data_IF_264299209178
#
_entry.id   IF_264299209178
#
_cell.length_a   1.000
_cell.length_b   1.000
_cell.length_c   1.000
_cell.angle_alpha   90.00
_cell.angle_beta   90.00
_cell.angle_gamma   90.00
#
_symmetry.space_group_name_H-M   'P 1'
#
loop_
_entity.id
_entity.type
_entity.pdbx_description
1 polymer ?
#
# COMPACT_ATOMS: atom_id res chain seq x y z
N UNK A 1 13.21 14.16 7.17
CA UNK A 1 14.06 13.56 6.03
C UNK A 1 13.04 13.02 4.78
N UNK A 2 12.50 12.17 4.07
CA UNK A 2 11.30 12.00 3.60
C UNK A 2 12.27 10.49 3.14
N UNK A 3 11.00 10.03 3.34
CA UNK A 3 10.88 8.56 3.47
C UNK A 3 10.11 7.57 2.50
N UNK A 4 10.53 6.52 2.38
CA UNK A 4 10.02 5.57 1.46
C UNK A 4 9.40 4.28 2.53
N UNK A 5 8.32 3.95 1.58
CA UNK A 5 7.14 3.13 2.31
C UNK A 5 7.18 1.73 1.13
N UNK A 6 7.52 0.75 1.15
CA UNK A 6 7.33 -0.38 0.33
C UNK A 6 6.35 -1.50 1.07
N UNK A 7 4.96 -1.50 0.20
CA UNK A 7 3.80 -2.44 0.54
C UNK A 7 4.06 -3.81 0.04
N UNK A 8 4.33 -4.77 0.71
CA UNK A 8 3.76 -6.52 0.32
C UNK A 8 2.44 -6.68 0.31
N UNK A 9 1.75 -6.66 -0.35
CA UNK A 9 -0.21 -6.57 -0.11
C UNK A 9 -0.49 -8.13 -0.70
N UNK A 10 -1.28 -8.68 0.39
CA UNK A 10 -1.73 -9.89 0.42
C UNK A 10 -3.36 -10.07 0.26
N UNK A 11 -3.71 -10.43 -0.56
CA UNK A 11 -5.59 -10.22 -0.36
C UNK A 11 -6.11 -11.31 -0.01
N UNK A 12 -7.93 -10.78 0.42
CA UNK A 12 -8.56 -12.56 0.59
C UNK A 12 -8.98 -12.92 -0.81
N UNK A 13 -8.98 -14.47 -0.96
CA UNK A 13 -9.35 -14.78 -2.49
C UNK A 13 -10.64 -14.51 -2.88
N UNK A 14 -10.90 -13.79 -3.95
CA UNK A 14 -12.34 -13.74 -4.66
C UNK A 14 -12.27 -11.81 -3.84
N UNK A 15 -11.67 -11.11 -3.25
CA UNK A 15 -11.89 -10.14 -2.82
C UNK A 15 -11.62 -9.11 -3.58
N UNK A 16 -10.93 -9.57 -4.98
CA UNK A 16 -10.17 -8.63 -5.57
C UNK A 16 -10.55 -6.68 -5.99
N UNK A 17 -12.20 -6.91 -6.45
CA UNK A 17 -13.08 -5.77 -6.48
C UNK A 17 -13.12 -5.01 -5.26
N UNK A 18 -13.50 -5.64 -3.85
CA UNK A 18 -13.29 -4.66 -3.11
C UNK A 18 -12.18 -4.25 -2.69
N UNK A 19 -10.88 -4.88 -2.63
CA UNK A 19 -9.95 -3.85 -2.53
C UNK A 19 -9.69 -2.65 -3.57
N UNK A 20 -9.59 -3.04 -4.52
CA UNK A 20 -9.58 -1.82 -5.49
C UNK A 20 -10.59 -0.86 -5.53
N UNK A 21 -11.44 -0.86 -4.80
CA UNK A 21 -12.19 0.33 -3.98
C UNK A 21 -11.90 0.99 -2.90
N UNK A 22 -11.00 0.02 -2.06
CA UNK A 22 -10.34 0.61 -0.83
C UNK A 22 -9.57 1.43 -1.21
N UNK A 23 -8.39 0.85 -2.81
CA UNK A 23 -7.56 1.78 -3.02
C UNK A 23 -7.42 2.71 -3.77
N UNK A 24 -9.03 2.82 -4.61
CA UNK A 24 -9.79 3.94 -5.26
C UNK A 24 -9.50 5.20 -4.31
N UNK A 25 -9.62 4.83 -3.16
CA UNK A 25 -9.90 5.90 -2.00
C UNK A 25 -8.68 6.16 -1.36
N UNK A 26 -8.00 5.21 -0.98
CA UNK A 26 -6.71 5.37 -0.48
C UNK A 26 -5.81 6.20 -0.77
N UNK A 27 -5.67 5.57 -2.49
CA UNK A 27 -4.53 6.23 -2.85
C UNK A 27 -4.30 7.44 -3.40
N UNK A 28 -5.38 7.96 -3.83
CA UNK A 28 -5.52 9.95 -4.16
C UNK A 28 -5.07 10.09 -2.50
N UNK A 29 -5.62 9.89 -1.24
CA UNK A 29 -5.23 10.78 -0.03
C UNK A 29 -3.98 10.92 0.36
N UNK A 30 -3.02 10.16 -0.47
CA UNK A 30 -1.12 9.98 -0.37
C UNK A 30 -0.83 11.38 -0.69
N UNK A 31 -1.66 12.13 -1.44
CA UNK A 31 -0.60 13.90 -2.10
C UNK A 31 -1.25 14.59 -0.91
N UNK A 32 -2.65 14.21 -0.11
CA UNK A 32 -3.09 15.41 1.03
C UNK A 32 -2.03 15.28 2.06
N UNK A 33 -0.88 14.57 1.84
CA UNK A 33 0.17 14.61 3.25
C UNK A 33 1.59 14.38 2.48
N UNK A 34 1.73 14.85 1.26
CA UNK A 34 3.16 15.03 1.04
C UNK A 34 3.67 13.72 0.48
N UNK A 35 2.84 13.01 0.11
CA UNK A 35 2.83 11.86 -0.42
C UNK A 35 2.91 11.35 -1.74
N UNK A 36 3.33 10.41 -2.18
CA UNK A 36 3.62 10.29 -3.87
C UNK A 36 4.21 8.91 -3.82
N UNK A 37 3.33 8.78 -4.49
CA UNK A 37 2.99 7.26 -5.30
C UNK A 37 4.05 6.65 -6.47
N UNK A 38 4.78 6.55 -6.20
CA UNK A 38 6.45 6.07 -6.95
C UNK A 38 5.48 5.17 -8.08
N UNK A 39 5.49 3.62 -7.50
CA UNK A 39 5.20 2.44 -8.29
C UNK A 39 4.20 1.39 -7.71
N UNK A 40 3.26 1.14 -8.52
CA UNK A 40 2.24 0.29 -8.15
C UNK A 40 2.20 -0.84 -9.45
N UNK A 41 2.20 -2.08 -8.62
CA UNK A 41 2.06 -3.19 -9.76
C UNK A 41 1.48 -4.32 -9.35
N UNK A 42 1.22 -5.65 -9.64
CA UNK A 42 0.58 -6.50 -9.55
C UNK A 42 1.47 -7.85 -10.36
N UNK A 43 2.30 -8.07 -9.60
CA UNK A 43 3.52 -9.15 -10.07
C UNK A 43 2.77 -10.98 -10.86
N UNK A 44 3.36 -11.32 -11.98
CA UNK A 44 2.64 -12.35 -12.38
C UNK A 44 3.80 -13.36 -11.69
N UNK A 45 3.46 -14.63 -11.83
CA UNK A 45 3.99 -15.86 -11.93
C UNK A 45 5.60 -16.09 -12.12
N UNK A 46 5.83 -15.65 -13.47
CA UNK A 46 7.18 -15.01 -13.93
C UNK A 46 7.90 -13.66 -13.68
N UNK A 47 7.25 -12.97 -12.77
CA UNK A 47 7.93 -11.57 -11.99
C UNK A 47 9.25 -12.08 -11.48
N UNK A 48 8.91 -13.21 -10.57
CA UNK A 48 9.65 -13.71 -9.80
C UNK A 48 10.42 -14.93 -10.06
N UNK A 49 12.07 -14.33 -9.73
CA UNK A 49 13.17 -15.01 -10.04
C UNK A 49 13.55 -15.61 -8.97
N UNK A 50 13.34 -15.79 -7.82
CA UNK A 50 13.63 -16.47 -6.37
C UNK A 50 12.65 -15.76 -5.14
N UNK A 51 11.79 -16.37 -5.04
CA UNK A 51 10.94 -15.94 -3.52
C UNK A 51 11.23 -17.42 -2.40
N UNK A 52 11.56 -16.95 -1.20
CA UNK A 52 11.13 -18.05 -0.24
C UNK A 52 9.86 -17.15 0.71
N UNK A 53 9.00 -16.43 0.22
CA UNK A 53 7.79 -15.92 0.87
C UNK A 53 6.52 -16.24 -0.29
N UNK A 54 5.27 -16.11 0.78
CA UNK A 54 3.95 -15.91 -0.34
C UNK A 54 4.58 -14.62 -1.12
N UNK A 55 3.73 -15.19 -2.52
CA UNK A 55 3.84 -14.02 -3.65
C UNK A 55 2.76 -13.11 -2.91
N UNK A 56 2.94 -11.71 -2.87
CA UNK A 56 1.88 -10.75 -2.94
C UNK A 56 1.29 -10.68 -4.18
N UNK A 57 -0.16 -10.44 -3.53
CA UNK A 57 -0.80 -10.02 -5.24
C UNK A 57 -0.36 -8.31 -5.40
N UNK A 58 -0.41 -7.66 -5.36
CA UNK A 58 0.34 -6.23 -5.49
C UNK A 58 1.44 -5.46 -4.68
N UNK A 59 2.10 -4.82 -5.00
CA UNK A 59 3.04 -4.29 -4.74
C UNK A 59 2.93 -2.52 -4.88
N UNK A 60 3.43 -1.57 -3.94
CA UNK A 60 3.74 -0.44 -3.70
C UNK A 60 4.63 0.03 -3.18
N UNK A 61 5.16 1.12 -3.55
CA UNK A 61 6.69 2.16 -3.06
C UNK A 61 5.78 3.53 -3.30
N UNK A 62 5.86 4.10 -1.72
CA UNK A 62 5.21 5.42 -1.78
C UNK A 62 6.29 5.84 -1.12
N UNK A 63 6.57 7.57 -1.67
CA UNK A 63 7.26 8.49 -0.56
C UNK A 63 6.83 9.27 0.27
N UNK A 64 7.19 9.83 1.31
CA UNK A 64 6.43 10.88 1.87
C UNK A 64 7.72 11.96 2.21
N UNK A 65 7.74 13.01 2.05
CA UNK A 65 8.00 14.32 2.72
C UNK A 65 9.01 14.28 4.21
N UNK A 66 8.25 13.74 5.43
CA UNK A 66 8.60 13.04 6.18
C UNK A 66 7.63 11.65 7.02
N UNK A 67 8.14 11.44 7.99
CA UNK A 67 7.46 9.98 8.72
C UNK A 67 5.78 10.77 9.31
N UNK A 68 5.96 12.10 9.84
CA UNK A 68 5.16 12.71 10.51
C UNK A 68 3.84 12.33 9.34
N UNK A 69 4.48 13.13 8.26
CA UNK A 69 3.63 12.86 6.94
C UNK A 69 2.80 11.81 6.80
N UNK A 70 3.46 10.83 7.14
CA UNK A 70 2.84 9.52 6.84
C UNK A 70 2.09 8.96 7.63
N UNK A 71 2.60 9.10 8.88
CA UNK A 71 1.34 9.17 10.25
C UNK A 71 0.10 9.93 10.05
N UNK A 72 0.00 10.96 9.91
CA UNK A 72 -0.76 11.92 9.13
C UNK A 72 -1.54 11.17 8.03
N UNK A 73 -0.93 10.59 7.21
CA UNK A 73 -1.72 10.11 5.90
C UNK A 73 -2.63 8.76 6.64
N UNK A 74 -1.88 8.11 7.75
CA UNK A 74 -2.44 6.54 8.64
C UNK A 74 -3.79 7.21 9.06
N UNK A 75 -3.62 8.34 9.22
CA UNK A 75 -5.30 8.85 10.35
C UNK A 75 -6.04 9.88 9.36
N UNK A 76 -5.46 9.74 8.21
CA UNK A 76 -6.76 10.45 7.26
C UNK A 76 -8.28 10.22 7.47
N UNK A 77 -9.06 10.78 7.30
CA UNK A 77 -10.91 10.89 8.38
C UNK A 77 -11.94 9.85 7.15
N UNK A 78 -10.91 10.34 5.18
CA UNK A 78 -11.82 9.98 4.82
C UNK A 78 -11.25 8.55 4.25
N UNK A 79 -9.95 8.43 4.82
CA UNK A 79 -9.46 6.74 4.02
C UNK A 79 -10.08 5.74 5.85
N UNK A 80 -10.16 6.53 6.88
CA UNK A 80 -10.97 6.13 7.56
C UNK A 80 -12.44 5.67 7.54
N UNK A 81 -13.13 6.09 7.15
CA UNK A 81 -14.44 5.66 6.42
C UNK A 81 -14.75 4.54 5.89
N UNK A 82 -13.27 4.16 5.10
CA UNK A 82 -13.65 2.93 4.49
C UNK A 82 -12.67 2.16 4.68
N UNK A 83 -12.30 1.80 5.87
CA UNK A 83 -11.06 1.11 6.18
C UNK A 83 -11.65 -0.33 6.51
N UNK A 84 -13.33 -0.99 6.70
CA UNK A 84 -13.83 -1.73 6.80
C UNK A 84 -13.64 -2.44 5.30
N UNK A 85 -13.48 -1.67 3.96
CA UNK A 85 -12.95 -2.74 2.58
C UNK A 85 -12.13 -2.85 3.00
N UNK A 86 -11.02 -2.56 3.59
CA UNK A 86 -9.54 -3.22 3.87
C UNK A 86 -9.98 -4.39 4.54
N UNK A 87 -10.63 -4.23 5.57
CA UNK A 87 -10.57 -5.58 6.21
C UNK A 87 -11.46 -6.33 5.50
N UNK A 88 -12.27 -6.01 4.45
CA UNK A 88 -12.90 -7.08 4.10
C UNK A 88 -12.04 -7.78 3.49
N UNK A 89 -10.93 -6.71 2.72
CA UNK A 89 -9.87 -7.36 1.41
C UNK A 89 -8.57 -7.41 1.40
N UNK A 90 -7.78 -6.99 2.76
CA UNK A 90 -6.61 -7.13 2.71
C UNK A 90 -6.39 -8.41 4.14
N UNK A 91 -5.55 -9.26 3.43
CA UNK A 91 -5.30 -10.70 4.77
C UNK A 91 -4.41 -9.80 5.39
N UNK A 92 -3.31 -9.77 5.02
CA UNK A 92 -2.29 -9.17 5.36
C UNK A 92 -0.99 -8.41 4.37
N UNK A 93 -0.37 -7.34 5.02
CA UNK A 93 0.75 -6.98 4.41
C UNK A 93 1.95 -7.02 5.01
N UNK A 94 2.82 -6.66 4.28
CA UNK A 94 4.48 -6.63 4.91
C UNK A 94 4.75 -4.84 4.29
N UNK A 95 5.01 -4.29 5.09
CA UNK A 95 5.31 -2.59 5.44
C UNK A 95 6.84 -2.70 5.37
N UNK A 96 7.64 -2.08 4.52
CA UNK A 96 9.26 -1.85 4.79
C UNK A 96 9.03 -0.60 4.72
N UNK A 97 9.38 0.27 6.10
CA UNK A 97 10.32 1.74 5.72
C UNK A 97 11.83 1.91 5.86
N UNK A 98 12.23 2.74 4.90
CA UNK A 98 13.02 3.12 4.63
C UNK A 98 13.97 4.33 4.15
N UNK A 99 14.81 5.03 4.10
CA UNK A 99 15.28 5.85 3.40
C UNK A 99 16.26 5.47 2.31
N UNK A 100 16.58 6.48 1.11
CA UNK A 100 17.39 6.61 0.30
C UNK A 100 19.10 6.28 0.91
N UNK A 101 19.65 5.37 0.10
CA UNK A 101 21.14 5.47 0.71
C UNK A 101 21.80 7.24 0.05
#
# INVERSE_FOLDING_TARGET
>A
MMIFITQLIYIIEGKEKVFDRFEAIAIPSILKYHGRLLLRVRPTENSFIETNIEKPYEIHLIEFNSEQDFENFKHDEERKKFLYLKDQSIRTSILIKGTKL
#
